data_IF_551755712677
#
_entry.id   IF_551755712677
#
_cell.length_a   1.000
_cell.length_b   1.000
_cell.length_c   1.000
_cell.angle_alpha   90.00
_cell.angle_beta   90.00
_cell.angle_gamma   90.00
#
_symmetry.space_group_name_H-M   'P 1'
#
loop_
_entity.id
_entity.type
_entity.pdbx_description
1 polymer ?
#
# COMPACT_ATOMS: atom_id res chain seq x y z
N UNK A 1 24.31 -3.23 -15.87
CA UNK A 1 23.67 -1.73 -16.22
C UNK A 1 24.65 -0.67 -17.31
N UNK A 2 25.93 -1.02 -16.83
CA UNK A 2 26.88 -0.45 -18.37
C UNK A 2 26.70 -0.77 -19.68
N UNK A 3 25.86 -1.89 -19.70
CA UNK A 3 26.15 -2.30 -20.69
C UNK A 3 24.55 -2.33 -22.03
N UNK A 4 23.72 -2.04 -21.19
CA UNK A 4 22.01 -1.78 -21.43
C UNK A 4 21.79 -0.59 -21.81
N UNK A 5 21.91 0.14 -20.30
CA UNK A 5 21.19 1.78 -19.63
C UNK A 5 21.71 2.75 -20.04
N UNK A 6 23.01 2.21 -20.34
CA UNK A 6 24.08 3.49 -20.77
C UNK A 6 24.19 3.74 -22.15
N UNK A 7 24.22 2.53 -23.19
CA UNK A 7 24.18 3.22 -24.73
C UNK A 7 23.13 3.35 -25.02
N UNK A 8 21.75 2.96 -24.77
CA UNK A 8 20.53 3.63 -24.94
C UNK A 8 20.21 4.70 -24.54
N UNK A 9 20.70 5.31 -23.04
CA UNK A 9 20.54 6.65 -23.08
C UNK A 9 21.46 7.35 -23.67
N UNK A 10 22.88 6.74 -24.41
CA UNK A 10 23.74 7.57 -25.00
C UNK A 10 22.98 7.58 -26.81
N UNK A 11 21.85 6.96 -26.99
CA UNK A 11 21.19 6.55 -28.58
C UNK A 11 20.04 7.78 -28.18
N UNK A 12 19.70 8.46 -27.28
CA UNK A 12 18.69 9.17 -26.76
C UNK A 12 17.33 8.37 -26.43
N UNK A 13 17.07 6.57 -26.63
CA UNK A 13 16.17 5.97 -25.88
C UNK A 13 15.36 6.36 -25.28
N UNK A 14 16.08 6.32 -24.66
CA UNK A 14 16.02 6.44 -22.62
C UNK A 14 16.24 7.79 -22.48
N UNK A 15 14.96 8.95 -22.31
CA UNK A 15 15.11 9.66 -21.70
C UNK A 15 15.52 10.29 -20.05
N UNK A 16 16.00 11.14 -20.10
CA UNK A 16 16.94 11.01 -18.96
C UNK A 16 15.68 11.52 -17.29
N UNK A 17 14.87 11.85 -18.02
CA UNK A 17 13.18 11.96 -16.91
C UNK A 17 13.06 10.88 -16.41
N UNK A 18 13.01 9.78 -17.83
CA UNK A 18 12.59 8.62 -17.76
C UNK A 18 13.30 7.66 -16.00
N UNK A 19 14.35 8.30 -16.13
CA UNK A 19 15.45 7.77 -15.11
C UNK A 19 15.10 8.15 -13.64
N UNK A 20 15.06 9.47 -13.85
CA UNK A 20 15.23 9.90 -12.63
C UNK A 20 13.83 9.77 -12.03
N UNK A 21 12.00 9.55 -12.84
CA UNK A 21 11.30 9.23 -12.36
C UNK A 21 11.33 7.45 -11.54
N UNK A 22 11.80 6.45 -12.16
CA UNK A 22 11.71 5.08 -12.04
C UNK A 22 13.02 5.22 -10.10
N UNK A 23 13.90 6.37 -10.32
CA UNK A 23 14.82 6.65 -9.00
C UNK A 23 13.76 6.66 -8.00
N UNK A 24 13.00 8.05 -8.33
CA UNK A 24 12.04 9.05 -7.54
C UNK A 24 11.04 7.93 -7.05
N UNK A 25 10.24 6.98 -7.65
CA UNK A 25 9.37 6.01 -7.23
C UNK A 25 9.95 4.78 -6.26
N UNK A 26 11.03 4.93 -7.17
CA UNK A 26 11.91 3.37 -5.92
C UNK A 26 11.95 3.99 -4.51
N UNK A 27 12.67 4.80 -4.54
CA UNK A 27 13.00 5.52 -3.17
C UNK A 27 11.54 5.81 -2.35
N UNK A 28 10.54 6.58 -2.93
CA UNK A 28 9.62 7.08 -2.36
C UNK A 28 8.76 5.14 -1.87
N UNK A 29 8.83 3.99 -2.74
CA UNK A 29 8.40 2.96 -2.57
C UNK A 29 8.97 2.40 -1.07
N UNK A 30 10.05 2.66 -1.36
CA UNK A 30 11.06 2.45 0.08
C UNK A 30 10.71 2.85 1.20
N UNK A 31 10.85 4.30 1.26
CA UNK A 31 10.26 5.06 2.56
C UNK A 31 9.07 4.71 2.99
N UNK A 32 8.17 4.01 1.82
CA UNK A 32 6.28 4.09 2.05
C UNK A 32 6.50 2.48 3.00
N UNK A 33 6.98 2.01 1.99
CA UNK A 33 7.71 0.66 2.89
C UNK A 33 7.85 0.50 4.18
N UNK A 34 9.10 0.94 4.55
CA UNK A 34 9.82 1.25 5.86
C UNK A 34 8.31 2.29 6.84
N UNK A 35 7.98 3.35 6.25
CA UNK A 35 6.78 3.74 6.88
C UNK A 35 5.73 2.78 7.52
N UNK A 36 5.05 2.05 6.83
CA UNK A 36 4.05 1.11 6.93
C UNK A 36 4.12 0.16 7.71
N UNK A 37 5.57 -0.43 7.82
CA UNK A 37 6.44 -1.49 8.46
C UNK A 37 6.52 -0.94 10.10
N UNK A 38 6.77 0.06 9.97
CA UNK A 38 7.35 0.69 11.40
C UNK A 38 5.73 1.66 12.04
N UNK A 39 4.85 1.91 11.16
CA UNK A 39 3.86 3.04 11.89
C UNK A 39 3.11 1.96 12.63
N UNK A 40 2.47 2.67 13.76
CA UNK A 40 1.68 1.93 14.70
C UNK A 40 0.20 1.73 13.77
N UNK A 41 -0.19 0.26 13.89
CA UNK A 41 -1.39 0.15 13.87
C UNK A 41 -2.57 0.34 14.09
N UNK A 42 -2.70 0.85 15.46
CA UNK A 42 -3.58 1.47 16.26
C UNK A 42 -3.90 0.54 17.98
N UNK A 43 -3.38 0.15 18.37
CA UNK A 43 -3.07 -1.00 19.35
C UNK A 43 -4.27 -0.51 20.40
N UNK A 44 -4.92 -1.04 20.60
CA UNK A 44 -6.16 -0.85 22.30
C UNK A 44 -5.18 -1.04 22.82
N UNK A 45 -5.08 0.18 23.92
CA UNK A 45 -4.97 -0.20 25.43
C UNK A 45 -6.17 -0.80 26.32
N UNK A 46 -5.26 -1.36 27.33
CA UNK A 46 -5.83 -2.49 28.46
C UNK A 46 -6.43 -1.25 29.57
N UNK A 47 -6.09 -0.38 29.49
CA UNK A 47 -6.84 0.83 30.42
C UNK A 47 -7.88 1.42 29.72
N UNK A 48 -9.09 1.51 29.55
CA UNK A 48 -9.95 2.21 28.73
C UNK A 48 -10.87 2.67 30.03
N UNK A 49 -11.40 3.99 30.25
CA UNK A 49 -11.76 4.34 31.63
C UNK A 49 -13.47 4.32 31.49
N UNK A 50 -14.02 4.52 32.68
CA UNK A 50 -14.74 4.14 32.92
C UNK A 50 -16.35 4.87 31.80
N UNK A 51 -15.80 5.04 30.93
CA UNK A 51 -17.07 5.61 29.68
C UNK A 51 -17.79 4.24 29.79
N UNK A 52 -19.37 4.31 29.41
CA UNK A 52 -20.38 3.42 29.33
C UNK A 52 -19.79 2.74 27.85
N UNK A 53 -19.10 1.71 28.25
CA UNK A 53 -18.65 0.51 27.50
C UNK A 53 -19.74 -0.70 26.78
N UNK A 54 -20.74 -0.14 26.83
CA UNK A 54 -21.91 -1.15 26.37
C UNK A 54 -21.79 -1.92 25.28
N UNK A 55 -21.37 -1.15 24.41
CA UNK A 55 -21.12 -2.47 23.07
C UNK A 55 -20.10 -3.19 22.80
N UNK A 56 -18.47 -2.94 24.04
CA UNK A 56 -17.34 -3.17 23.43
C UNK A 56 -17.80 -4.59 23.75
N UNK A 57 -16.87 -5.56 23.04
CA UNK A 57 -16.59 -7.08 23.04
C UNK A 57 -15.47 -7.16 24.03
N UNK A 58 -15.67 -8.51 24.24
CA UNK A 58 -14.41 -8.96 25.44
C UNK A 58 -13.28 -9.75 24.33
N UNK A 59 -11.90 -9.38 24.49
CA UNK A 59 -10.81 -10.32 23.91
C UNK A 59 -10.12 -11.50 25.15
N UNK A 60 -10.50 -12.62 24.79
CA UNK A 60 -9.93 -13.69 25.94
C UNK A 60 -8.45 -13.39 25.76
N UNK A 61 -7.83 -13.34 24.49
CA UNK A 61 -6.53 -13.87 24.62
C UNK A 61 -5.68 -12.64 25.15
N UNK A 62 -6.53 -10.73 25.23
CA UNK A 62 -5.61 -10.05 25.60
C UNK A 62 -6.68 -9.53 27.13
N UNK A 63 -7.36 -10.54 27.88
CA UNK A 63 -8.30 -10.62 28.70
C UNK A 63 -8.33 -9.07 29.44
N UNK A 64 -9.11 -8.03 28.22
CA UNK A 64 -9.72 -6.80 28.02
C UNK A 64 -10.56 -6.81 26.64
N UNK A 65 -11.71 -5.49 27.51
CA UNK A 65 -12.46 -5.39 26.20
C UNK A 65 -11.87 -4.64 25.09
N UNK A 66 -12.32 -4.16 24.14
CA UNK A 66 -11.65 -3.95 22.65
C UNK A 66 -13.41 -3.18 22.29
N UNK A 67 -13.08 -2.15 21.61
CA UNK A 67 -13.70 -1.13 21.46
C UNK A 67 -14.72 -2.14 19.49
N UNK A 68 -16.11 -2.09 19.36
CA UNK A 68 -16.29 -2.06 18.41
C UNK A 68 -15.44 -2.09 16.42
N UNK A 69 -15.43 -2.99 16.03
CA UNK A 69 -14.41 -2.95 14.61
C UNK A 69 -13.24 -3.30 14.86
N UNK A 70 -12.83 -3.86 16.32
CA UNK A 70 -11.79 -3.93 16.54
C UNK A 70 -11.24 -5.79 16.60
N UNK A 71 -10.22 -6.28 16.09
CA UNK A 71 -9.64 -7.80 15.98
C UNK A 71 -8.67 -7.83 16.97
N UNK A 72 -8.61 -8.97 17.66
CA UNK A 72 -7.24 -9.70 17.98
C UNK A 72 -6.49 -10.20 16.77
N UNK A 73 -5.26 -9.64 16.72
CA UNK A 73 -4.46 -10.41 15.58
C UNK A 73 -3.13 -11.23 16.14
N UNK A 74 -3.45 -12.51 16.00
CA UNK A 74 -2.56 -13.67 16.16
C UNK A 74 -1.05 -13.54 16.55
N UNK A 75 -1.11 -13.19 15.09
CA UNK A 75 0.57 -12.75 14.36
C UNK A 75 1.18 -11.50 15.33
N UNK A 76 0.79 -9.99 15.80
CA UNK A 76 1.07 -9.15 16.39
C UNK A 76 0.86 -9.77 17.86
N UNK A 77 -0.14 -10.26 19.00
CA UNK A 77 -0.23 -10.99 19.66
C UNK A 77 -0.79 -9.59 20.83
N UNK A 78 -1.90 -8.88 19.59
CA UNK A 78 -2.74 -7.66 20.14
C UNK A 78 -3.97 -7.41 19.52
N UNK A 79 -4.40 -6.82 20.11
CA UNK A 79 -5.80 -6.41 19.22
C UNK A 79 -5.64 -4.48 18.96
N UNK A 80 -5.85 -4.69 17.68
CA UNK A 80 -6.41 -3.49 17.19
C UNK A 80 -7.47 -2.66 16.35
N UNK A 81 -7.32 -1.51 16.33
CA UNK A 81 -8.43 -1.00 16.14
C UNK A 81 -8.89 -0.86 14.78
N UNK A 82 -10.03 -1.12 14.67
CA UNK A 82 -10.59 -0.62 12.66
C UNK A 82 -9.80 -1.79 11.65
N UNK A 83 -9.20 -2.84 12.52
CA UNK A 83 -7.75 -4.12 11.94
C UNK A 83 -8.87 -3.91 10.34
N UNK A 84 -7.65 -4.47 9.85
CA UNK A 84 -7.80 -4.62 8.25
C UNK A 84 -7.36 -5.90 7.80
N UNK A 85 -6.55 -5.65 7.88
CA UNK A 85 -5.65 -7.22 7.99
C UNK A 85 -4.56 -7.27 8.67
N UNK A 86 -4.05 -8.59 8.88
CA UNK A 86 -2.28 -8.19 9.18
C UNK A 86 -1.64 -8.83 7.45
N UNK A 87 -0.76 -8.20 7.16
CA UNK A 87 -0.10 -7.70 5.93
C UNK A 87 1.41 -8.30 6.28
N UNK A 88 1.81 -9.80 5.73
CA UNK A 88 3.09 -10.28 6.00
C UNK A 88 3.99 -9.17 5.11
N UNK A 89 3.78 -8.89 3.97
CA UNK A 89 4.61 -7.87 3.08
C UNK A 89 5.20 -6.65 3.92
N UNK A 90 4.83 -5.69 4.90
CA UNK A 90 5.19 -4.97 6.11
C UNK A 90 5.28 -5.30 7.50
N UNK A 91 5.68 -6.93 7.49
CA UNK A 91 5.35 -7.39 8.68
C UNK A 91 4.76 -6.95 10.18
N UNK A 92 3.25 -6.20 9.83
CA UNK A 92 2.73 -5.61 10.62
C UNK A 92 1.02 -5.67 10.12
N UNK A 93 0.16 -5.65 11.05
CA UNK A 93 -1.14 -4.85 11.00
C UNK A 93 -1.32 -3.52 9.93
N UNK A 94 -2.79 -3.55 9.19
CA UNK A 94 -2.81 -2.70 8.85
C UNK A 94 -4.74 -2.56 9.65
N UNK A 95 -4.18 -1.17 10.14
CA UNK A 95 -5.65 -0.90 11.10
C UNK A 95 -5.66 0.54 10.92
N UNK A 96 -6.07 1.21 11.71
CA UNK A 96 -6.91 2.83 11.58
C UNK A 96 -5.62 3.65 11.99
N UNK A 97 -4.64 3.52 12.26
CA UNK A 97 -3.61 4.64 12.37
C UNK A 97 -2.60 4.46 11.21
N UNK A 98 -2.49 3.68 10.51
CA UNK A 98 -1.64 2.90 9.39
C UNK A 98 -2.13 2.41 8.12
N UNK A 99 -3.56 2.44 7.88
CA UNK A 99 -4.14 2.56 6.53
C UNK A 99 -3.76 3.39 5.42
N UNK A 100 -3.64 4.26 6.21
CA UNK A 100 -3.35 5.61 5.34
C UNK A 100 -1.54 5.61 4.40
N UNK A 101 -0.35 5.00 5.58
CA UNK A 101 0.82 4.55 5.17
C UNK A 101 0.91 3.41 3.89
N UNK A 102 -0.25 2.48 4.45
CA UNK A 102 -0.33 1.20 3.58
C UNK A 102 -0.95 2.01 2.29
N UNK A 103 -1.80 2.62 2.15
CA UNK A 103 -2.34 3.20 0.72
C UNK A 103 -1.06 3.81 0.11
N UNK A 104 -0.31 5.17 0.73
CA UNK A 104 0.90 5.19 0.25
C UNK A 104 2.26 4.62 -0.41
N UNK A 105 2.05 3.07 0.32
CA UNK A 105 3.42 1.60 -0.04
C UNK A 105 2.26 1.29 -1.40
N UNK A 106 1.10 1.26 -1.77
CA UNK A 106 0.57 1.27 -2.91
C UNK A 106 0.91 1.80 -4.05
N UNK A 107 0.23 2.85 -3.71
CA UNK A 107 0.44 4.01 -4.58
C UNK A 107 1.71 4.32 -5.21
N UNK A 108 2.87 4.25 -4.46
CA UNK A 108 4.25 4.16 -5.12
C UNK A 108 4.86 2.81 -5.74
N UNK A 109 4.32 2.06 -4.84
CA UNK A 109 4.65 0.33 -5.96
C UNK A 109 4.08 0.31 -7.42
N UNK A 110 2.75 1.01 -6.98
CA UNK A 110 2.13 1.15 -8.71
C UNK A 110 2.66 1.91 -9.81
N UNK A 111 3.34 3.12 -9.17
CA UNK A 111 4.16 4.25 -10.02
C UNK A 111 5.50 3.30 -10.38
N UNK A 112 6.02 2.72 -9.30
CA UNK A 112 7.29 1.81 -9.47
C UNK A 112 7.24 0.66 -10.45
N UNK A 113 5.76 -0.45 -10.73
CA UNK A 113 5.69 -1.42 -11.23
C UNK A 113 5.28 -0.84 -12.84
N UNK A 114 4.80 0.40 -13.12
CA UNK A 114 4.37 1.12 -14.27
C UNK A 114 5.54 1.77 -14.98
N UNK A 115 6.63 2.29 -14.12
CA UNK A 115 7.76 2.52 -14.78
C UNK A 115 8.36 1.98 -15.02
N UNK A 116 8.58 0.77 -14.07
CA UNK A 116 9.67 -0.98 -14.71
C UNK A 116 9.10 -1.33 -15.47
N UNK A 117 7.86 -1.58 -16.23
CA UNK A 117 6.94 -2.08 -17.31
C UNK A 117 7.60 -0.78 -18.64
N UNK A 118 7.18 0.52 -18.40
CA UNK A 118 7.91 0.87 -19.32
C UNK A 118 9.46 0.77 -19.63
N UNK A 119 9.99 1.03 -18.95
CA UNK A 119 11.62 1.01 -18.72
C UNK A 119 11.73 -0.11 -19.85
N UNK A 120 11.03 -1.80 -19.17
CA UNK A 120 10.85 -2.52 -19.59
C UNK A 120 10.74 -3.11 -21.53
N UNK A 121 9.59 -2.58 -21.04
CA UNK A 121 8.63 -2.81 -22.67
C UNK A 121 9.36 -1.70 -23.70
N UNK A 122 9.98 -1.25 -22.92
CA UNK A 122 10.67 0.04 -24.43
C UNK A 122 12.13 -0.77 -25.07
N UNK A 123 12.21 -2.24 -24.85
CA UNK A 123 13.32 -2.76 -25.06
C UNK A 123 12.65 -3.90 -25.77
N UNK A 124 11.88 -4.44 -25.59
CA UNK A 124 10.85 -5.30 -26.05
C UNK A 124 10.44 -4.96 -27.73
N UNK A 125 10.01 -4.07 -27.64
CA UNK A 125 8.98 -3.52 -29.39
C UNK A 125 9.89 -2.48 -30.52
N UNK A 126 10.96 -1.82 -29.54
CA UNK A 126 11.85 -0.78 -30.75
C UNK A 126 13.75 -0.57 -30.67
N UNK A 127 13.95 -1.27 -29.60
CA UNK A 127 15.26 -1.88 -29.73
C UNK A 127 15.90 -2.55 -30.90
N UNK A 128 16.93 -2.18 -31.85
CA UNK A 128 17.72 -2.48 -32.53
C UNK A 128 18.74 -3.62 -31.57
N UNK A 129 18.98 -5.00 -32.09
CA UNK A 129 19.58 -5.58 -31.41
C UNK A 129 20.99 -4.55 -31.12
N UNK A 130 21.54 -4.53 -30.05
CA UNK A 130 22.43 -3.50 -29.70
C UNK A 130 23.97 -4.01 -30.97
N UNK A 131 24.62 -3.27 -31.29
CA UNK A 131 25.87 -2.93 -32.52
C UNK A 131 26.85 -3.99 -32.02
N UNK A 132 26.84 -5.09 -32.31
CA UNK A 132 27.92 -5.62 -32.03
C UNK A 132 29.33 -5.17 -31.53
N UNK A 133 29.95 -3.76 -31.59
CA UNK A 133 31.13 -2.96 -31.33
C UNK A 133 30.45 -2.58 -29.69
N UNK A 134 29.42 -2.74 -29.36
CA UNK A 134 28.74 -2.35 -28.24
C UNK A 134 28.54 -3.59 -27.01
N UNK A 135 27.99 -4.37 -27.64
CA UNK A 135 27.57 -6.08 -26.88
C UNK A 135 27.58 -7.30 -27.75
N UNK A 136 29.08 -7.55 -27.58
CA UNK A 136 29.47 -8.85 -27.90
C UNK A 136 28.49 -9.75 -28.02
N UNK A 137 27.05 -10.72 -28.29
CA UNK A 137 26.32 -11.65 -28.41
C UNK A 137 26.96 -12.75 -27.94
N UNK A 138 27.86 -12.90 -27.71
CA UNK A 138 28.78 -14.17 -26.86
C UNK A 138 29.46 -13.99 -26.28
N UNK A 139 29.11 -13.03 -25.51
CA UNK A 139 29.31 -12.63 -24.14
C UNK A 139 28.48 -13.14 -22.89
N UNK A 140 29.09 -14.08 -21.98
CA UNK A 140 27.97 -14.25 -21.02
C UNK A 140 27.38 -13.31 -19.94
N UNK A 141 27.75 -12.31 -20.02
CA UNK A 141 27.26 -11.26 -19.57
C UNK A 141 25.95 -10.61 -20.33
N UNK A 142 25.87 -10.75 -21.31
CA UNK A 142 24.64 -10.28 -22.53
C UNK A 142 23.38 -11.51 -22.10
N UNK A 143 23.71 -12.90 -22.11
CA UNK A 143 22.91 -13.90 -21.86
C UNK A 143 22.32 -13.76 -20.44
N UNK A 144 23.32 -13.58 -19.37
CA UNK A 144 22.77 -13.42 -18.16
C UNK A 144 21.48 -12.27 -17.73
N UNK A 145 21.91 -10.60 -18.64
CA UNK A 145 21.34 -9.38 -18.48
C UNK A 145 20.12 -9.76 -19.43
N UNK A 146 20.04 -10.11 -20.23
CA UNK A 146 18.70 -10.19 -21.54
C UNK A 146 17.56 -11.25 -20.45
N UNK A 147 18.42 -12.22 -19.42
CA UNK A 147 17.15 -13.24 -18.85
C UNK A 147 16.97 -12.42 -17.79
N UNK A 148 17.67 -11.39 -16.78
CA UNK A 148 17.37 -10.76 -16.08
C UNK A 148 16.04 -9.34 -16.41
N UNK A 149 16.00 -9.20 -17.73
CA UNK A 149 15.42 -8.04 -18.15
C UNK A 149 14.24 -8.79 -18.96
N UNK A 150 13.75 -9.86 -19.06
CA UNK A 150 12.77 -10.71 -18.99
C UNK A 150 12.12 -11.12 -17.60
N UNK A 151 13.32 -11.51 -16.82
CA UNK A 151 11.90 -11.57 -15.46
C UNK A 151 12.10 -10.90 -14.65
N UNK A 152 12.58 -9.39 -14.66
CA UNK A 152 11.93 -7.88 -14.75
C UNK A 152 10.85 -7.60 -15.34
N UNK A 153 10.69 -7.88 -16.73
CA UNK A 153 9.40 -7.05 -17.00
C UNK A 153 8.37 -8.50 -16.50
N UNK A 154 8.47 -9.68 -16.60
CA UNK A 154 7.10 -10.41 -16.03
C UNK A 154 6.38 -10.11 -15.00
N UNK A 155 7.46 -9.94 -13.86
CA UNK A 155 7.74 -9.51 -12.45
C UNK A 155 6.92 -8.11 -11.75
N UNK A 156 7.18 -7.33 -13.00
CA UNK A 156 6.64 -5.69 -13.19
C UNK A 156 5.32 -5.87 -13.83
N UNK A 157 5.32 -7.17 -14.56
CA UNK A 157 4.18 -7.01 -14.94
C UNK A 157 2.56 -7.68 -13.76
N UNK A 158 3.59 -8.83 -13.11
CA UNK A 158 2.52 -9.50 -12.22
C UNK A 158 2.46 -8.50 -11.02
N UNK A 159 3.37 -7.93 -10.74
CA UNK A 159 3.18 -6.65 -9.83
C UNK A 159 2.48 -5.71 -9.88
N UNK A 160 2.14 -4.97 -11.16
CA UNK A 160 1.38 -3.91 -11.68
C UNK A 160 -0.04 -4.60 -11.65
N UNK A 161 -0.48 -6.03 -11.91
CA UNK A 161 -1.83 -6.58 -11.93
C UNK A 161 -2.17 -6.37 -10.58
N UNK A 162 -1.63 -7.09 -9.72
CA UNK A 162 -1.41 -7.57 -8.74
C UNK A 162 -1.83 -6.31 -7.41
N UNK A 163 -1.02 -5.18 -7.71
CA UNK A 163 -1.02 -4.18 -7.19
C UNK A 163 -2.49 -3.03 -7.59
N UNK A 164 -2.98 -3.26 -8.59
CA UNK A 164 -3.90 -2.90 -9.01
C UNK A 164 -5.10 -3.40 -8.62
N UNK A 165 -5.31 -4.35 -8.54
CA UNK A 165 -6.02 -5.31 -7.71
C UNK A 165 -6.43 -5.00 -6.10
N UNK A 166 -5.37 -4.77 -5.27
CA UNK A 166 -5.07 -4.24 -4.33
C UNK A 166 -5.53 -2.74 -4.22
N UNK A 167 -5.42 -2.44 -4.82
CA UNK A 167 -5.48 -0.77 -5.10
C UNK A 167 -7.07 -0.82 -4.99
N UNK A 168 -7.46 -1.16 -5.85
CA UNK A 168 -9.22 -1.14 -6.31
C UNK A 168 -9.72 -1.70 -4.67
N UNK A 169 -9.51 -2.78 -4.36
CA UNK A 169 -9.67 -3.26 -2.99
C UNK A 169 -10.18 -2.55 -2.14
N UNK A 170 -8.96 -2.05 -1.83
CA UNK A 170 -8.21 -1.03 -0.83
C UNK A 170 -9.30 0.32 -0.90
N UNK A 171 -9.07 0.85 -1.56
CA UNK A 171 -10.25 2.50 -2.56
C UNK A 171 -11.62 1.82 -2.18
N UNK A 172 -12.40 0.77 -2.45
CA UNK A 172 -13.43 0.30 -2.15
C UNK A 172 -13.83 0.08 -0.61
N UNK A 173 -13.23 -0.37 -0.25
CA UNK A 173 -13.40 -0.41 1.15
C UNK A 173 -13.29 0.79 2.38
N UNK A 174 -12.43 1.66 1.61
CA UNK A 174 -12.43 3.53 1.86
C UNK A 174 -13.93 3.90 1.50
N UNK A 175 -13.94 3.41 0.54
CA UNK A 175 -15.08 4.34 -0.57
C UNK A 175 -16.53 3.88 0.12
N UNK A 176 -16.60 2.58 1.08
CA UNK A 176 -17.52 2.13 1.53
C UNK A 176 -17.81 2.20 3.43
N UNK A 177 -16.56 2.52 3.69
CA UNK A 177 -16.21 2.79 5.11
C UNK A 177 -16.52 1.27 5.82
N UNK A 178 -15.27 0.71 5.22
CA UNK A 178 -15.12 -0.95 5.33
C UNK A 178 -14.07 -1.60 5.65
N UNK A 179 -13.72 -2.45 6.96
CA UNK A 179 -12.76 -3.12 6.56
C UNK A 179 -12.31 -4.54 5.99
N UNK A 180 -11.38 -5.21 5.45
CA UNK A 180 -11.40 -6.36 5.15
C UNK A 180 -11.97 -7.10 6.21
N UNK A 181 -11.99 -7.45 6.96
CA UNK A 181 -12.94 -7.90 7.85
C UNK A 181 -14.16 -8.35 7.89
N UNK A 182 -14.86 -7.06 8.39
CA UNK A 182 -16.17 -6.60 8.30
C UNK A 182 -16.75 -7.13 7.16
N UNK A 183 -15.57 -7.24 5.62
CA UNK A 183 -16.52 -7.73 4.57
C UNK A 183 -16.57 -9.33 4.66
N UNK A 184 -15.60 -10.19 5.12
CA UNK A 184 -15.85 -11.54 5.49
C UNK A 184 -16.43 -12.18 6.65
N UNK A 185 -16.67 -11.04 7.56
CA UNK A 185 -17.77 -11.59 8.61
C UNK A 185 -19.37 -11.62 8.25
N UNK A 186 -19.85 -10.64 7.52
CA UNK A 186 -21.03 -9.91 6.90
C UNK A 186 -21.67 -11.32 6.31
N UNK A 187 -22.87 -12.01 6.33
CA UNK A 187 -23.43 -12.72 6.02
C UNK A 187 -24.51 -12.00 4.60
N UNK A 188 -24.44 -10.71 4.50
CA UNK A 188 -24.70 -10.51 3.08
C UNK A 188 -23.84 -8.96 3.06
N UNK A 189 -22.98 -8.54 2.51
CA UNK A 189 -22.92 -7.72 1.98
C UNK A 189 -23.61 -6.27 2.05
N UNK A 190 -24.61 -6.55 1.40
CA UNK A 190 -25.37 -5.45 0.83
C UNK A 190 -25.99 -4.59 2.38
N UNK A 191 -26.16 -5.67 3.19
CA UNK A 191 -26.78 -5.47 4.36
C UNK A 191 -25.88 -4.24 5.51
N UNK A 192 -24.94 -4.81 5.46
CA UNK A 192 -23.52 -4.53 5.43
C UNK A 192 -22.92 -3.09 5.16
N UNK A 193 -23.02 -2.52 3.64
CA UNK A 193 -22.88 -1.23 2.87
C UNK A 193 -24.45 -0.37 2.93
N UNK A 194 -25.62 -0.69 3.40
CA UNK A 194 -26.91 -0.37 3.44
C UNK A 194 -26.79 0.25 5.26
N UNK A 195 -25.96 -0.16 6.30
CA UNK A 195 -25.81 0.03 7.58
C UNK A 195 -25.14 1.38 8.19
N UNK A 196 -23.91 1.67 6.87
CA UNK A 196 -23.13 2.89 6.92
C UNK A 196 -23.74 4.02 6.33
N UNK A 197 -23.15 5.07 7.59
CA UNK A 197 -23.93 6.47 7.22
C UNK A 197 -23.21 6.47 6.44
N UNK A 198 -23.99 7.64 4.97
CA UNK A 198 -24.00 8.17 4.03
C UNK A 198 -23.05 9.53 4.35
N UNK A 199 -21.52 9.03 4.13
CA UNK A 199 -20.73 10.23 3.90
C UNK A 199 -19.82 10.69 3.05
N UNK A 200 -20.02 11.85 2.10
CA UNK A 200 -19.03 11.94 0.97
C UNK A 200 -17.56 11.38 1.02
N UNK A 201 -17.11 10.52 -0.02
CA UNK A 201 -15.85 10.28 -0.65
C UNK A 201 -14.71 10.87 0.33
N UNK A 202 -14.75 11.75 0.24
CA UNK A 202 -13.40 13.02 0.36
C UNK A 202 -13.58 13.06 1.53
N UNK A 203 -14.63 13.10 2.49
CA UNK A 203 -14.72 13.02 3.73
C UNK A 203 -13.87 12.20 4.87
N UNK A 204 -14.24 10.99 4.21
CA UNK A 204 -13.59 9.57 4.49
C UNK A 204 -11.77 9.76 3.74
N UNK A 205 -11.70 10.21 3.11
CA UNK A 205 -10.14 10.29 2.78
C UNK A 205 -9.41 11.29 3.73
N UNK A 206 -9.80 12.46 3.89
CA UNK A 206 -9.64 13.31 4.85
C UNK A 206 -9.62 12.88 5.74
N UNK A 207 -10.06 12.02 6.93
CA UNK A 207 -10.41 11.24 8.37
C UNK A 207 -9.05 10.13 8.08
N UNK A 208 -9.39 9.71 7.02
CA UNK A 208 -7.99 8.67 6.84
C UNK A 208 -6.58 9.01 6.66
N UNK A 209 -6.82 10.22 5.69
CA UNK A 209 -5.25 11.06 5.51
C UNK A 209 -4.79 12.19 6.83
N UNK A 210 -5.75 12.52 7.60
CA UNK A 210 -6.21 13.53 8.67
C UNK A 210 -5.29 15.06 8.13
N UNK A 211 -6.37 14.76 7.19
CA UNK A 211 -5.68 16.39 6.55
C UNK A 211 -6.93 16.24 5.20
N UNK A 212 -7.19 17.74 5.13
CA UNK A 212 -8.32 18.07 4.13
C UNK A 212 -7.85 18.55 2.80
N UNK A 213 -6.03 18.35 3.12
CA UNK A 213 -5.37 18.75 1.55
C UNK A 213 -4.57 17.79 0.56
N UNK A 214 -5.25 17.78 -0.19
CA UNK A 214 -5.03 16.57 -0.95
C UNK A 214 -3.76 16.02 -1.39
N UNK A 215 -3.07 17.19 -1.73
CA UNK A 215 -1.21 17.33 -1.51
C UNK A 215 -0.47 16.66 -0.49
N UNK A 216 -0.88 16.62 0.54
CA UNK A 216 -0.19 15.69 1.58
C UNK A 216 -0.83 14.51 1.70
N UNK A 217 -1.62 13.94 1.07
CA UNK A 217 -2.15 12.72 1.35
C UNK A 217 -1.30 11.78 1.01
N UNK A 218 -0.08 12.05 -0.22
CA UNK A 218 0.59 11.15 -0.79
C UNK A 218 1.93 11.71 -0.09
N UNK A 219 1.62 12.29 0.95
CA UNK A 219 3.32 12.93 1.61
C UNK A 219 4.15 11.76 2.76
N UNK A 220 5.63 11.47 2.02
CA UNK A 220 5.51 9.92 3.06
C UNK A 220 5.91 10.57 4.05
N UNK A 221 6.65 11.71 4.18
CA UNK A 221 7.31 12.63 5.84
C UNK A 221 6.66 13.15 6.93
N UNK A 222 5.30 13.39 6.46
CA UNK A 222 4.13 13.79 6.91
C UNK A 222 3.82 13.19 8.53
N UNK A 223 3.55 13.92 9.51
CA UNK A 223 3.11 13.12 10.80
C UNK A 223 1.35 13.34 10.43
N UNK A 224 0.76 12.04 10.86
CA UNK A 224 -0.64 12.28 11.09
C UNK A 224 -0.84 12.44 12.19
N UNK A 225 -2.43 13.73 12.13
CA UNK A 225 -2.67 14.26 13.59
C UNK A 225 -3.72 12.67 13.90
N UNK A 226 -3.93 12.21 14.74
CA UNK A 226 -4.55 11.35 15.05
C UNK A 226 -5.87 12.19 15.99
N UNK A 227 -7.16 11.85 15.52
CA UNK A 227 -8.49 11.98 15.73
C UNK A 227 -8.99 11.09 16.75
N UNK A 228 -8.51 11.73 18.12
CA UNK A 228 -8.44 10.97 19.04
C UNK A 228 -9.87 10.17 19.45
N UNK A 229 -10.81 11.30 18.85
CA UNK A 229 -12.28 11.39 19.36
C UNK A 229 -13.33 9.82 18.56
N UNK A 230 -11.93 9.55 17.27
CA UNK A 230 -12.80 8.06 16.48
C UNK A 230 -13.15 6.91 17.34
N UNK A 231 -11.96 7.01 18.33
CA UNK A 231 -12.14 5.17 19.21
C UNK A 231 -13.20 5.70 19.88
N UNK A 232 -13.78 6.44 20.04
CA UNK A 232 -14.68 6.97 20.96
C UNK A 232 -16.38 6.98 21.13
N UNK A 233 -16.53 7.80 19.73
CA UNK A 233 -17.46 8.30 18.93
C UNK A 233 -18.80 6.86 18.03
N UNK A 234 -19.86 6.49 18.99
CA UNK A 234 -20.82 6.01 19.13
C UNK A 234 -21.21 6.39 17.88
N UNK A 235 -21.41 6.89 16.78
CA UNK A 235 -21.86 7.53 15.79
C UNK A 235 -21.20 6.94 14.38
N UNK A 236 -19.68 6.37 14.55
CA UNK A 236 -18.72 5.31 13.87
C UNK A 236 -18.97 4.33 14.02
N UNK A 237 -19.93 3.17 14.83
CA UNK A 237 -19.78 2.36 15.13
C UNK A 237 -21.43 2.25 14.23
#
# INVERSE_FOLDING_TARGET
MKIIILPYYKMGIIKMHAIIMYMMFSIMTMLSLLRASLSHPGRVPQYVGSMDQADWQYCDKCSHKRPPRSHHCSRCGHCVTMMDHHCPWINNCVGQDNRFAFLQLIFYTMGLSVSALAFCGSKSYKLPPCPEEYCPSDSWFVEHEHGLLVASYVMSTLMAVGITALSCGQHFSVALDVTTIESMIAKNPLDLYMSRPERPMKYRYDELCGTKNVLLWLWPCRSRLQNKQLLYDPHIV
#
